data_IF_988153848912
#
_entry.id   IF_988153848912
#
_cell.length_a   1.000
_cell.length_b   1.000
_cell.length_c   1.000
_cell.angle_alpha   90.00
_cell.angle_beta   90.00
_cell.angle_gamma   90.00
#
_symmetry.space_group_name_H-M   'P 1'
#
loop_
_entity.id
_entity.type
_entity.pdbx_description
1 polymer ?
#
# COMPACT_ATOMS: atom_id res chain seq x y z
N UNK A 1 11.92 9.26 2.81
CA UNK A 1 12.49 8.81 1.64
C UNK A 1 13.98 8.95 1.76
N UNK A 2 14.45 9.98 2.92
CA UNK A 2 16.10 9.59 3.19
C UNK A 2 16.36 8.42 3.83
N UNK A 3 15.46 8.36 4.77
CA UNK A 3 15.79 6.80 5.21
C UNK A 3 15.74 5.47 4.48
N UNK A 4 14.65 5.65 3.48
CA UNK A 4 14.84 4.46 2.19
C UNK A 4 16.87 4.72 1.46
N UNK A 5 16.58 6.18 1.14
CA UNK A 5 17.65 6.32 0.24
C UNK A 5 19.01 5.67 1.10
N UNK A 6 19.23 6.28 2.40
CA UNK A 6 20.60 5.82 3.44
C UNK A 6 20.25 4.54 3.80
N UNK A 7 19.26 3.43 4.27
CA UNK A 7 19.72 2.67 4.74
C UNK A 7 18.68 1.25 4.06
N UNK A 8 18.17 1.54 3.21
CA UNK A 8 16.87 1.09 2.23
C UNK A 8 16.10 0.15 3.05
N UNK A 9 15.76 -0.89 3.25
CA UNK A 9 15.03 -1.64 3.84
C UNK A 9 13.45 -1.46 3.49
N UNK A 10 12.65 -1.73 4.68
CA UNK A 10 10.94 -1.65 4.56
C UNK A 10 10.53 -0.30 5.05
N UNK A 11 9.76 0.30 4.04
CA UNK A 11 8.70 1.36 5.04
C UNK A 11 7.65 0.67 4.60
N UNK A 12 7.16 1.33 6.16
CA UNK A 12 5.21 0.44 6.26
C UNK A 12 4.50 1.84 6.87
N UNK A 13 3.43 2.47 6.73
CA UNK A 13 2.82 3.40 7.50
C UNK A 13 2.07 2.67 8.48
N UNK A 14 1.93 3.33 9.76
CA UNK A 14 1.39 3.00 11.13
C UNK A 14 0.41 2.24 10.75
N UNK A 15 -0.93 2.72 9.91
CA UNK A 15 -2.17 1.91 9.89
C UNK A 15 -1.98 0.92 8.28
N UNK A 16 -0.69 0.37 8.28
CA UNK A 16 -0.44 -0.86 7.70
C UNK A 16 -0.39 -2.11 7.79
N UNK A 17 -1.18 -2.95 7.21
CA UNK A 17 -0.96 -4.76 8.12
C UNK A 17 -0.21 -5.32 7.07
N UNK A 18 0.36 -6.31 7.55
CA UNK A 18 1.15 -6.96 6.55
C UNK A 18 0.74 -8.51 7.05
N UNK A 19 -0.09 -9.32 6.18
CA UNK A 19 -0.66 -10.35 6.05
C UNK A 19 0.05 -11.74 5.65
N UNK A 20 1.03 -11.39 4.94
CA UNK A 20 1.78 -12.81 4.45
C UNK A 20 3.24 -12.08 4.36
N UNK A 21 4.30 -13.21 4.48
CA UNK A 21 5.82 -12.68 3.75
C UNK A 21 6.22 -11.50 2.44
N UNK A 22 7.33 -10.90 2.27
CA UNK A 22 7.20 -10.00 1.59
C UNK A 22 7.98 -11.40 0.21
N UNK A 23 7.30 -11.85 -1.05
CA UNK A 23 7.58 -12.81 -1.67
C UNK A 23 9.66 -12.56 -2.04
N UNK A 24 10.53 -13.83 -2.35
CA UNK A 24 11.27 -13.60 -2.14
C UNK A 24 12.39 -12.87 -3.64
N UNK A 25 11.10 -13.41 -4.65
CA UNK A 25 11.75 -12.58 -5.86
C UNK A 25 11.23 -11.32 -5.99
N UNK A 26 11.46 -10.35 -4.92
CA UNK A 26 10.74 -8.99 -4.80
C UNK A 26 12.34 -8.60 -4.90
N UNK A 27 13.20 -9.42 -3.88
CA UNK A 27 14.63 -8.92 -3.44
C UNK A 27 15.54 -8.75 -4.24
N UNK A 28 15.35 -9.00 -5.64
CA UNK A 28 15.63 -8.67 -7.10
C UNK A 28 15.59 -7.32 -7.49
N UNK A 29 14.98 -6.78 -7.02
CA UNK A 29 14.38 -5.38 -7.52
C UNK A 29 15.33 -3.99 -6.62
N UNK A 30 15.81 -2.94 -7.45
CA UNK A 30 16.13 -2.37 -6.00
C UNK A 30 14.80 -1.26 -5.42
N UNK A 31 14.03 -1.06 -5.99
CA UNK A 31 13.10 -0.81 -5.49
C UNK A 31 11.79 -1.01 -5.63
N UNK A 32 10.66 -1.54 -4.76
CA UNK A 32 9.00 -1.76 -5.20
C UNK A 32 8.02 -0.78 -4.73
N UNK A 33 7.27 -0.90 -5.10
CA UNK A 33 6.17 0.20 -4.48
C UNK A 33 4.60 -0.48 -5.38
N UNK A 34 3.62 -0.04 -4.76
CA UNK A 34 2.11 -0.11 -5.88
C UNK A 34 1.66 1.02 -6.11
N UNK A 35 0.73 0.44 -7.20
CA UNK A 35 -0.03 1.97 -7.81
C UNK A 35 -0.86 2.15 -6.28
N UNK A 36 -1.65 3.41 -6.39
CA UNK A 36 -2.43 3.75 -5.35
C UNK A 36 -3.88 3.97 -6.43
N UNK A 37 -5.22 3.86 -5.48
CA UNK A 37 -6.31 3.62 -6.16
C UNK A 37 -6.89 5.48 -6.12
N UNK A 38 -6.75 6.24 -5.72
CA UNK A 38 -7.32 7.67 -5.64
C UNK A 38 -6.83 8.62 -6.34
N UNK A 39 -7.48 8.73 -7.68
CA UNK A 39 -7.13 10.21 -8.64
C UNK A 39 -7.38 10.77 -8.08
N UNK A 40 -6.71 11.95 -7.50
CA UNK A 40 -6.72 13.02 -6.85
C UNK A 40 -6.77 14.35 -7.76
N UNK A 41 -5.66 13.97 -8.73
CA UNK A 41 -5.72 15.15 -9.82
C UNK A 41 -6.13 14.48 -11.37
N UNK A 42 -6.63 14.55 -12.41
CA UNK A 42 -7.58 14.14 -13.51
C UNK A 42 -6.46 13.97 -14.45
N UNK A 43 -5.33 14.30 -14.34
CA UNK A 43 -4.29 15.02 -15.29
C UNK A 43 -3.09 13.78 -15.71
N UNK A 44 -3.20 12.67 -14.79
CA UNK A 44 -2.39 11.50 -14.28
C UNK A 44 -2.94 9.88 -14.85
N UNK A 45 -1.98 9.54 -15.50
CA UNK A 45 -2.49 8.10 -15.47
C UNK A 45 -2.83 7.55 -13.83
N UNK A 46 -2.23 7.41 -13.36
CA UNK A 46 -1.55 7.07 -12.30
C UNK A 46 -0.97 7.74 -11.16
N UNK A 47 -0.74 6.80 -9.84
CA UNK A 47 -0.22 7.13 -8.55
C UNK A 47 0.70 6.23 -7.81
N UNK A 48 1.78 6.59 -7.10
CA UNK A 48 2.53 5.75 -6.85
C UNK A 48 2.15 5.52 -4.85
N UNK A 49 1.37 4.41 -4.41
CA UNK A 49 1.44 4.34 -3.49
C UNK A 49 2.55 4.02 -2.62
N UNK A 50 3.15 5.22 -1.67
CA UNK A 50 3.99 5.37 -0.84
C UNK A 50 3.86 5.02 0.64
N UNK A 51 2.90 4.31 1.09
CA UNK A 51 2.63 3.29 2.59
C UNK A 51 3.27 2.56 2.43
N UNK A 52 3.75 1.51 1.69
CA UNK A 52 4.98 0.59 1.76
C UNK A 52 5.45 0.32 0.59
N UNK A 53 6.67 0.41 0.92
CA UNK A 53 7.71 0.19 -0.21
C UNK A 53 8.85 -0.07 0.56
N UNK A 54 9.30 -0.94 -0.80
CA UNK A 54 10.89 -1.71 -0.43
C UNK A 54 12.05 -1.36 -1.19
N UNK A 55 12.86 -1.09 -0.28
CA UNK A 55 14.20 -0.46 -1.52
C UNK A 55 15.59 -1.23 -0.71
N UNK A 56 16.43 -0.97 -1.94
CA UNK A 56 18.28 -1.26 -1.13
C UNK A 56 18.50 -0.34 -0.81
N UNK A 57 19.33 0.04 -0.37
CA UNK A 57 20.07 1.35 0.49
C UNK A 57 20.59 1.84 -1.23
N UNK A 58 20.19 3.26 -1.41
CA UNK A 58 20.77 4.01 -2.57
C UNK A 58 20.07 3.82 -3.79
N UNK A 59 19.50 3.05 -3.76
CA UNK A 59 18.62 2.75 -4.81
C UNK A 59 17.94 4.02 -5.44
N UNK A 60 18.17 3.94 -6.79
CA UNK A 60 17.66 5.21 -7.95
C UNK A 60 17.07 5.89 -7.91
N UNK A 61 15.88 4.98 -7.83
CA UNK A 61 14.15 5.65 -8.07
C UNK A 61 14.33 6.86 -7.33
N UNK A 62 14.66 6.58 -5.81
CA UNK A 62 14.29 7.46 -4.28
C UNK A 62 14.77 8.32 -4.39
N UNK A 63 16.41 8.76 -5.20
CA UNK A 63 17.44 9.39 -5.31
C UNK A 63 16.74 10.68 -5.94
N UNK A 64 16.06 10.01 -7.28
CA UNK A 64 15.81 10.83 -8.26
C UNK A 64 14.19 11.15 -7.60
N UNK A 65 13.28 11.10 -6.80
CA UNK A 65 11.82 11.18 -6.14
C UNK A 65 12.33 12.04 -5.06
N UNK A 66 13.96 12.04 -4.07
CA UNK A 66 13.78 13.12 -3.15
C UNK A 66 14.57 14.70 -4.04
N UNK A 67 14.87 14.46 -4.95
CA UNK A 67 14.94 15.66 -6.12
C UNK A 67 13.49 16.51 -6.41
N UNK A 68 12.82 15.89 -6.43
CA UNK A 68 11.08 16.47 -7.00
C UNK A 68 10.96 17.06 -5.58
N UNK A 69 11.34 16.91 -4.28
CA UNK A 69 10.83 17.59 -2.90
C UNK A 69 11.42 18.47 -2.40
N UNK A 70 12.14 19.78 -3.60
CA UNK A 70 12.65 20.72 -3.41
C UNK A 70 11.83 21.54 -3.40
N UNK A 71 10.48 21.34 -4.37
CA UNK A 71 9.51 22.86 -4.42
C UNK A 71 8.31 22.19 -3.74
N UNK A 72 8.32 21.38 -2.25
CA UNK A 72 7.64 20.93 -1.26
C UNK A 72 6.33 21.78 -1.04
N UNK A 73 5.33 21.41 -1.23
CA UNK A 73 3.98 22.31 -0.45
C UNK A 73 3.24 21.86 0.38
N UNK A 74 3.21 22.05 1.52
CA UNK A 74 2.57 21.45 2.46
C UNK A 74 0.87 21.39 2.30
N UNK A 75 0.54 22.33 1.92
CA UNK A 75 -1.12 21.65 1.04
C UNK A 75 -1.50 21.03 0.31
N UNK A 76 -0.26 20.20 -0.08
CA UNK A 76 -0.71 19.39 -1.61
C UNK A 76 0.31 18.02 -1.29
N UNK A 77 -0.42 17.38 -0.51
CA UNK A 77 -0.33 16.26 0.45
C UNK A 77 0.00 15.02 -0.88
N UNK A 78 -1.44 14.77 -1.78
CA UNK A 78 -1.06 13.83 -2.60
C UNK A 78 -0.65 14.19 -3.87
N UNK A 79 -0.44 15.53 -4.43
CA UNK A 79 0.90 16.02 -5.36
C UNK A 79 1.85 15.41 -4.72
N UNK A 80 2.79 15.77 -3.69
CA UNK A 80 3.95 15.30 -3.06
C UNK A 80 4.38 13.96 -3.12
N UNK A 81 3.41 13.46 -2.51
CA UNK A 81 3.86 12.14 -1.40
C UNK A 81 3.00 11.22 -2.96
N UNK A 82 1.95 11.28 -3.77
CA UNK A 82 1.72 10.05 -4.87
C UNK A 82 1.90 10.75 -5.92
N UNK A 83 1.88 11.78 -6.83
CA UNK A 83 2.05 12.48 -7.91
C UNK A 83 3.46 12.76 -8.50
N UNK A 84 4.12 12.99 -7.40
CA UNK A 84 5.60 13.04 -8.06
C UNK A 84 6.19 12.39 -8.40
N UNK A 85 6.38 11.60 -7.28
CA UNK A 85 6.79 9.86 -7.27
C UNK A 85 6.23 9.58 -8.32
N UNK A 86 5.17 9.57 -9.00
CA UNK A 86 4.50 9.04 -10.67
C UNK A 86 5.57 9.59 -11.83
N UNK A 87 5.45 10.48 -11.23
CA UNK A 87 6.03 11.66 -12.29
C UNK A 87 7.47 10.80 -12.81
N UNK A 88 8.43 10.81 -11.38
CA UNK A 88 9.76 9.80 -11.74
C UNK A 88 9.60 8.94 -12.20
N UNK A 89 8.73 7.96 -11.50
CA UNK A 89 8.52 6.74 -12.92
C UNK A 89 8.00 6.66 -14.34
N UNK A 90 7.32 7.94 -14.84
CA UNK A 90 7.19 7.96 -15.94
C UNK A 90 8.59 8.16 -16.93
N UNK A 91 9.73 8.86 -16.09
CA UNK A 91 10.70 9.78 -16.98
C UNK A 91 11.75 8.61 -16.64
N UNK A 92 11.76 7.52 -15.34
CA UNK A 92 12.64 6.81 -15.38
C UNK A 92 11.79 5.27 -14.91
N UNK A 93 11.49 4.57 -15.68
CA UNK A 93 10.39 3.33 -15.68
C UNK A 93 11.06 2.23 -15.42
N UNK A 94 12.43 2.00 -15.68
CA UNK A 94 13.62 1.06 -14.83
C UNK A 94 13.50 1.04 -13.74
N UNK A 95 13.29 2.03 -13.06
CA UNK A 95 13.78 2.08 -11.63
C UNK A 95 12.80 1.82 -10.43
N UNK A 96 11.54 1.54 -10.50
CA UNK A 96 10.98 1.14 -9.51
C UNK A 96 10.03 0.28 -10.15
N UNK A 97 9.81 -1.14 -9.66
CA UNK A 97 8.86 -2.04 -10.14
C UNK A 97 7.94 -2.16 -9.28
N UNK A 98 6.95 -1.93 -9.99
CA UNK A 98 5.47 -1.93 -9.71
C UNK A 98 4.67 -3.52 -9.33
N UNK A 99 4.42 -3.60 -7.97
CA UNK A 99 3.75 -4.68 -7.65
C UNK A 99 2.63 -4.65 -7.13
N UNK A 100 1.57 -4.73 -8.35
CA UNK A 100 0.01 -4.52 -7.50
C UNK A 100 -0.36 -5.13 -6.51
N UNK A 101 -0.02 -6.02 -5.95
CA UNK A 101 -0.20 -7.11 -5.08
C UNK A 101 0.45 -6.52 -3.65
N UNK A 102 1.31 -5.88 -3.60
CA UNK A 102 2.28 -5.29 -2.06
C UNK A 102 1.23 -4.89 -1.27
N UNK A 103 0.40 -3.57 -1.51
CA UNK A 103 -0.68 -3.73 -0.50
C UNK A 103 -2.07 -3.05 -1.38
N UNK A 104 -2.66 -3.25 -0.39
CA UNK A 104 -4.41 -3.23 -0.75
C UNK A 104 -4.62 -1.97 0.08
N UNK A 105 -4.99 -0.81 -0.66
CA UNK A 105 -5.74 0.42 0.16
C UNK A 105 -7.02 -0.01 0.53
N UNK A 106 -7.11 0.98 1.47
CA UNK A 106 -8.83 1.00 1.89
C UNK A 106 -8.80 2.16 2.75
N UNK A 107 -10.25 3.00 1.96
CA UNK A 107 -10.70 3.90 2.79
C UNK A 107 -12.29 3.72 3.14
N UNK A 108 -13.30 4.26 3.79
CA UNK A 108 -13.91 4.21 4.57
C UNK A 108 -14.58 2.88 4.36
N UNK A 109 -13.89 2.00 5.02
CA UNK A 109 -13.63 0.13 4.68
C UNK A 109 -14.37 -0.30 3.73
N UNK A 110 -13.99 0.32 2.45
CA UNK A 110 -14.12 0.09 1.19
C UNK A 110 -12.39 -0.66 0.74
N UNK A 111 -12.37 -1.52 0.28
CA UNK A 111 -11.18 -2.00 0.08
C UNK A 111 -10.68 -2.04 -1.69
N UNK A 112 -9.46 -1.59 -2.37
CA UNK A 112 -9.63 -0.68 -3.32
C UNK A 112 -8.33 -1.51 -4.12
N UNK A 113 -8.20 -2.82 -4.08
CA UNK A 113 -7.11 -4.11 -5.11
C UNK A 113 -6.88 -3.87 -6.54
N UNK A 114 -5.70 -2.89 -6.81
CA UNK A 114 -5.30 -2.24 -8.08
C UNK A 114 -5.31 -3.07 -9.25
N UNK A 115 -5.42 -4.48 -8.71
CA UNK A 115 -5.80 -5.53 -10.08
C UNK A 115 -7.20 -5.96 -10.45
N UNK A 116 -7.90 -5.49 -9.55
CA UNK A 116 -9.31 -5.45 -10.09
C UNK A 116 -9.49 -4.43 -11.18
N UNK A 117 -10.66 -4.54 -11.95
CA UNK A 117 -11.23 -3.89 -13.16
C UNK A 117 -11.90 -2.79 -11.68
N UNK A 118 -12.32 -1.73 -12.07
CA UNK A 118 -12.95 -0.27 -11.44
C UNK A 118 -12.28 -0.17 -9.87
N UNK A 119 -11.04 -0.17 -9.07
CA UNK A 119 -10.23 -0.54 -8.32
C UNK A 119 -10.46 1.38 -8.11
N UNK A 120 -10.32 2.08 -8.99
CA UNK A 120 -10.79 3.90 -9.02
C UNK A 120 -11.87 4.27 -8.73
N UNK A 121 -12.85 3.40 -8.84
CA UNK A 121 -14.25 3.85 -7.97
C UNK A 121 -14.24 3.81 -6.71
N UNK A 122 -14.63 4.84 -6.23
CA UNK A 122 -14.20 5.41 -4.80
C UNK A 122 -16.15 5.07 -4.19
N UNK A 123 -16.85 4.47 -5.08
CA UNK A 123 -18.38 3.90 -4.64
C UNK A 123 -18.08 2.21 -4.84
N UNK A 124 -16.81 1.50 -5.65
CA UNK A 124 -17.25 0.32 -5.23
C UNK A 124 -16.34 -0.50 -3.79
N UNK A 125 -17.48 -1.52 -3.86
CA UNK A 125 -16.78 -1.87 -2.34
C UNK A 125 -16.09 -3.36 -2.49
N UNK A 126 -14.71 -3.63 -3.14
CA UNK A 126 -14.37 -4.85 -3.61
C UNK A 126 -14.38 -5.79 -2.94
N UNK A 127 -14.33 -5.43 -1.10
CA UNK A 127 -14.51 -6.25 0.04
C UNK A 127 -15.84 -7.52 -0.13
N UNK A 128 -17.13 -7.08 -0.83
CA UNK A 128 -18.02 -7.55 -1.41
C UNK A 128 -17.93 -8.96 -2.58
N UNK A 129 -16.81 -8.24 -3.10
CA UNK A 129 -16.87 -9.26 -4.45
C UNK A 129 -16.51 -10.37 -4.38
N UNK A 130 -17.35 -11.19 -5.00
CA UNK A 130 -17.68 -13.29 -4.52
C UNK A 130 -16.08 -13.77 -4.70
N UNK A 131 -15.62 -13.24 -5.93
CA UNK A 131 -13.93 -13.46 -6.43
C UNK A 131 -12.90 -12.36 -5.50
N UNK A 132 -13.08 -12.00 -4.99
CA UNK A 132 -12.11 -11.08 -4.26
C UNK A 132 -11.29 -12.26 -2.96
N UNK A 133 -9.92 -12.54 -3.94
CA UNK A 133 -9.37 -13.51 -2.40
C UNK A 133 -8.37 -12.30 -1.92
N UNK A 134 -8.38 -11.53 -0.95
CA UNK A 134 -7.97 -10.89 0.08
C UNK A 134 -6.62 -11.26 0.35
N UNK A 135 -6.22 -12.97 0.29
CA UNK A 135 -4.87 -13.69 0.27
C UNK A 135 -3.66 -13.37 -0.36
N UNK A 136 -4.22 -12.68 -1.67
CA UNK A 136 -3.20 -12.36 -2.65
C UNK A 136 -3.08 -10.98 -2.27
N UNK A 137 -3.11 -10.26 -1.34
CA UNK A 137 -2.37 -8.90 -1.03
C UNK A 137 -1.50 -9.54 -0.07
N UNK A 138 -0.50 -8.48 -0.09
CA UNK A 138 0.62 -8.79 0.58
C UNK A 138 0.63 -7.77 2.34
N UNK A 139 -0.07 -6.52 2.11
CA UNK A 139 -0.67 -5.85 3.02
C UNK A 139 -1.94 -4.92 3.36
N UNK A 140 -2.78 -4.64 3.82
CA UNK A 140 -4.09 -4.26 3.71
C UNK A 140 -3.09 -2.61 4.68
N UNK A 141 -3.99 -1.66 4.25
CA UNK A 141 -3.14 0.06 4.57
C UNK A 141 -4.63 0.51 4.66
N UNK A 142 -4.91 0.44 5.78
CA UNK A 142 -6.45 0.91 6.24
C UNK A 142 -6.62 2.98 6.88
N UNK A 143 -6.53 3.45 6.04
CA UNK A 143 -6.54 4.64 6.15
C UNK A 143 -7.12 5.30 7.26
N UNK A 144 -9.06 5.25 6.96
CA UNK A 144 -10.02 6.16 7.86
C UNK A 144 -11.13 5.09 7.50
N UNK A 145 -12.06 4.82 8.82
CA UNK A 145 -11.15 4.08 9.86
C UNK A 145 -10.42 2.73 9.92
N UNK A 146 -9.83 2.37 11.06
CA UNK A 146 -9.50 1.38 11.33
C UNK A 146 -10.90 0.46 11.37
N UNK A 147 -10.59 -0.40 10.95
CA UNK A 147 -12.22 -1.81 11.07
C UNK A 147 -12.27 -2.33 12.64
N UNK A 148 -13.68 -2.28 12.71
CA UNK A 148 -14.17 -2.37 14.34
C UNK A 148 -13.78 -3.57 14.46
N UNK A 149 -14.08 -4.26 14.10
CA UNK A 149 -13.22 -5.89 15.01
C UNK A 149 -12.13 -5.79 14.86
N UNK A 150 -11.21 -5.25 14.56
CA UNK A 150 -9.93 -4.71 15.15
C UNK A 150 -9.63 -3.50 16.40
N UNK A 151 -10.12 -3.24 16.97
CA UNK A 151 -10.48 -2.39 18.18
C UNK A 151 -10.34 -3.41 19.55
N UNK A 152 -10.94 -4.82 19.51
CA UNK A 152 -10.20 -5.53 20.89
C UNK A 152 -10.55 -6.82 20.05
N UNK A 153 -9.96 -8.02 21.07
CA UNK A 153 -9.97 -9.35 20.85
C UNK A 153 -10.77 -9.99 20.89
N UNK A 154 -12.44 -9.30 21.66
CA UNK A 154 -13.53 -9.99 21.59
C UNK A 154 -13.92 -9.76 20.35
N UNK A 155 -14.18 -8.51 19.94
CA UNK A 155 -14.64 -7.57 18.49
C UNK A 155 -14.17 -8.71 17.58
N UNK A 156 -12.92 -9.08 17.70
CA UNK A 156 -12.47 -9.58 16.40
C UNK A 156 -12.99 -11.17 16.60
N UNK A 157 -12.89 -11.87 17.79
CA UNK A 157 -13.27 -13.59 17.74
C UNK A 157 -15.35 -13.58 17.52
N UNK A 158 -15.88 -12.28 17.11
CA UNK A 158 -17.31 -12.54 16.88
C UNK A 158 -17.81 -12.37 16.17
N UNK A 159 -16.65 -11.38 15.30
CA UNK A 159 -16.71 -11.44 13.81
C UNK A 159 -16.48 -12.13 12.66
N UNK A 160 -17.22 -12.10 11.89
CA UNK A 160 -16.68 -13.31 10.54
C UNK A 160 -16.78 -12.41 8.71
N UNK A 161 -16.51 -11.21 9.28
CA UNK A 161 -15.84 -10.34 8.19
C UNK A 161 -15.03 -10.17 7.77
N UNK A 162 -14.62 -10.00 6.48
CA UNK A 162 -13.14 -9.77 5.81
C UNK A 162 -12.26 -9.25 6.39
N UNK A 163 -12.22 -8.37 7.42
CA UNK A 163 -11.51 -7.23 8.08
C UNK A 163 -11.23 -8.78 9.92
N UNK A 164 -12.21 -9.16 9.99
CA UNK A 164 -11.86 -9.91 10.92
C UNK A 164 -10.87 -11.39 10.68
N UNK A 165 -11.19 -11.81 9.37
CA UNK A 165 -10.63 -12.78 8.91
C UNK A 165 -9.10 -12.40 8.80
N UNK A 166 -8.85 -11.54 8.55
CA UNK A 166 -7.87 -10.78 8.29
C UNK A 166 -6.69 -10.75 9.70
N UNK A 167 -7.63 -10.51 10.81
CA UNK A 167 -6.89 -9.84 12.10
C UNK A 167 -6.54 -11.32 12.54
N UNK A 168 -7.80 -12.62 12.67
CA UNK A 168 -7.29 -13.83 13.09
C UNK A 168 -6.51 -14.47 12.20
N UNK A 169 -6.10 -14.34 11.51
CA UNK A 169 -5.09 -14.48 10.44
C UNK A 169 -3.60 -14.50 10.52
N UNK A 170 -3.61 -12.81 11.43
CA UNK A 170 -2.07 -12.27 11.94
C UNK A 170 -2.03 -12.61 12.93
N UNK A 171 -3.10 -12.99 13.64
CA UNK A 171 -3.37 -13.48 14.95
C UNK A 171 -2.15 -14.75 15.09
N UNK A 172 -3.29 -15.88 14.35
CA UNK A 172 -2.53 -17.42 14.05
C UNK A 172 -1.25 -17.39 13.40
N UNK A 173 -0.48 -16.34 13.13
CA UNK A 173 0.83 -16.75 12.30
C UNK A 173 1.64 -16.05 13.42
N UNK A 174 1.03 -14.95 14.19
CA UNK A 174 1.68 -14.61 14.70
C UNK A 174 1.86 -15.97 16.53
N UNK A 175 1.80 -17.37 16.23
CA UNK A 175 1.59 -17.87 17.39
C UNK A 175 0.38 -17.98 18.37
N UNK A 176 -0.38 -17.05 18.16
CA UNK A 176 -1.24 -16.54 19.05
C UNK A 176 -3.14 -17.18 18.36
N UNK A 177 -3.41 -18.11 19.40
CA UNK A 177 -4.91 -18.80 19.24
C UNK A 177 -6.01 -18.08 19.81
N UNK A 178 -6.47 -17.54 18.85
CA UNK A 178 -8.13 -16.98 18.66
C UNK A 178 -8.99 -17.77 18.81
#
# INVERSE_FOLDING_TARGET
>A
MIILVTYGGIYTDADAVWIKPIPSFLRQYDSVASYDWPQMYNVYPDYIQCGVVLSKPGARYWKLSLETLIDFSDNMYGYNGLLKPYKMLERHPDTLFIYDKLQVMCWKLRCHPTWYPDFRDKNADHTRYSNFNWRDANTFHWTDPTPDELKSEDALKRSNTMFAEIGKHILRASGKVL
#
